data_IF_436625303478
#
_entry.id   IF_436625303478
#
_cell.length_a   1.000
_cell.length_b   1.000
_cell.length_c   1.000
_cell.angle_alpha   90.00
_cell.angle_beta   90.00
_cell.angle_gamma   90.00
#
_symmetry.space_group_name_H-M   'P 1'
#
loop_
_entity.id
_entity.type
_entity.pdbx_description
1 polymer ?
#
# COMPACT_ATOMS: atom_id res chain seq x y z
N UNK A 1 7.19 0.24 1.73
CA UNK A 1 7.38 0.00 2.79
C UNK A 1 8.27 -1.11 3.02
N UNK A 2 8.64 -1.25 4.57
CA UNK A 2 9.26 -2.38 4.87
C UNK A 2 9.36 -3.03 6.11
N UNK A 3 9.06 -4.18 6.13
CA UNK A 3 8.10 -4.84 7.22
C UNK A 3 9.40 -6.02 7.74
N UNK A 4 9.19 -6.65 8.91
CA UNK A 4 9.94 -7.50 9.59
C UNK A 4 9.31 -8.02 10.92
N UNK A 5 9.66 -9.45 11.19
CA UNK A 5 8.70 -10.34 12.01
C UNK A 5 7.86 -11.35 11.29
N UNK A 6 7.95 -11.14 9.88
CA UNK A 6 6.71 -11.45 9.30
C UNK A 6 7.66 -12.89 8.84
N UNK A 7 6.27 -13.92 8.58
CA UNK A 7 6.53 -15.13 7.70
C UNK A 7 6.77 -14.79 5.91
N UNK A 8 7.39 -15.67 5.53
CA UNK A 8 7.64 -15.92 3.82
C UNK A 8 6.61 -15.26 3.24
N UNK A 9 6.63 -14.00 2.98
CA UNK A 9 5.67 -13.53 1.82
C UNK A 9 5.40 -13.90 0.05
N UNK A 10 5.45 -14.82 -0.17
CA UNK A 10 6.20 -14.82 -1.83
C UNK A 10 4.71 -15.58 -2.21
N UNK A 11 3.50 -15.70 -1.08
CA UNK A 11 1.75 -16.19 -1.79
C UNK A 11 1.75 -14.84 -2.78
N UNK A 12 2.07 -13.54 -2.07
CA UNK A 12 1.68 -12.12 -2.67
C UNK A 12 1.55 -11.46 -1.46
N UNK A 13 0.98 -9.88 -1.63
CA UNK A 13 0.64 -8.89 -0.57
C UNK A 13 -0.19 -7.57 -1.30
N UNK A 14 -1.49 -7.28 -0.59
CA UNK A 14 -2.35 -6.29 -1.17
C UNK A 14 -1.83 -4.89 -0.31
N UNK A 15 -1.85 -3.96 -0.19
CA UNK A 15 -1.75 -2.34 0.05
C UNK A 15 -2.99 -1.92 0.15
N UNK A 16 -3.78 -1.74 1.28
CA UNK A 16 -4.99 -0.97 1.62
C UNK A 16 -5.06 0.57 2.17
N UNK A 17 -4.80 1.12 1.11
CA UNK A 17 -5.08 2.66 1.80
C UNK A 17 -6.27 3.07 2.53
N UNK A 18 -6.65 2.41 3.50
CA UNK A 18 -7.58 2.79 4.27
C UNK A 18 -8.97 2.28 3.60
N UNK A 19 -9.90 3.68 3.19
CA UNK A 19 -11.00 3.38 2.54
C UNK A 19 -10.87 4.00 0.74
N UNK A 20 -9.84 4.36 0.30
CA UNK A 20 -9.27 5.14 -0.85
C UNK A 20 -9.28 3.79 -1.62
N UNK A 21 -8.60 2.90 -1.73
CA UNK A 21 -7.51 1.94 -2.88
C UNK A 21 -7.39 0.24 -2.37
N UNK A 22 -7.60 -0.51 -2.93
CA UNK A 22 -6.15 -2.16 -2.60
C UNK A 22 -5.73 -1.62 -3.64
N UNK A 23 -4.76 -1.81 -3.87
CA UNK A 23 -3.51 -2.47 -4.58
C UNK A 23 -2.98 -3.92 -4.89
N UNK A 24 -2.33 -4.28 -5.46
CA UNK A 24 -1.35 -4.84 -5.55
C UNK A 24 0.22 -4.82 -4.98
N UNK A 25 0.88 -5.63 -3.76
CA UNK A 25 2.05 -5.29 -3.48
C UNK A 25 3.55 -5.97 -4.01
N UNK A 26 3.93 -5.87 -4.43
CA UNK A 26 5.10 -6.32 -5.33
C UNK A 26 6.35 -6.90 -3.90
N UNK A 27 6.53 -7.97 -3.56
CA UNK A 27 7.05 -8.47 -2.80
C UNK A 27 9.05 -8.33 -2.98
N UNK A 28 9.56 -7.33 -2.72
CA UNK A 28 11.51 -7.52 -3.27
C UNK A 28 12.02 -7.99 -2.00
N UNK A 29 13.26 -7.87 -2.40
CA UNK A 29 14.16 -8.49 -1.00
C UNK A 29 14.93 -7.95 0.00
N UNK A 30 14.18 -8.46 1.01
CA UNK A 30 15.08 -8.25 2.90
C UNK A 30 13.50 -7.58 2.90
N UNK A 31 12.63 -8.02 2.92
CA UNK A 31 11.18 -7.39 3.48
C UNK A 31 10.78 -6.63 2.54
N UNK A 32 10.81 -5.83 1.74
CA UNK A 32 10.52 -4.66 1.47
C UNK A 32 9.10 -5.29 0.73
N UNK A 33 8.55 -3.82 0.48
CA UNK A 33 7.33 -4.25 -0.08
C UNK A 33 6.81 -2.80 -1.03
N UNK A 34 6.88 -2.76 -2.30
CA UNK A 34 6.64 -1.71 -3.31
C UNK A 34 4.87 -1.77 -3.53
N UNK A 35 4.56 -0.82 -3.88
CA UNK A 35 2.69 -0.60 -4.07
C UNK A 35 2.86 0.60 -4.65
N UNK A 36 1.23 0.62 -5.62
CA UNK A 36 0.89 1.91 -5.94
C UNK A 36 0.28 2.85 -5.13
N UNK A 37 0.50 3.82 -5.19
CA UNK A 37 -0.73 4.98 -4.16
C UNK A 37 -1.55 5.21 -5.02
N UNK A 38 -2.56 5.39 -4.41
CA UNK A 38 -4.10 5.86 -4.76
C UNK A 38 -3.56 6.70 -5.70
N UNK A 39 -4.42 7.49 -6.42
CA UNK A 39 -4.74 8.55 -7.85
C UNK A 39 -5.25 9.82 -7.10
N UNK A 40 -4.76 10.58 -7.45
CA UNK A 40 -5.38 11.92 -7.42
C UNK A 40 -6.76 12.14 -6.98
N UNK A 41 -7.04 11.16 -8.04
CA UNK A 41 -8.99 11.14 -8.12
C UNK A 41 -9.71 10.47 -7.14
N UNK A 42 -9.09 9.44 -6.22
CA UNK A 42 -9.04 8.61 -5.05
C UNK A 42 -9.02 8.86 -4.01
N UNK A 43 -8.27 9.92 -3.99
CA UNK A 43 -7.74 10.89 -2.72
C UNK A 43 -9.25 12.06 -2.28
N UNK A 44 -9.26 12.29 -1.15
CA UNK A 44 -10.47 13.51 -1.06
C UNK A 44 -9.99 14.71 -1.17
N UNK A 45 -10.31 15.67 -1.92
CA UNK A 45 -9.67 17.46 -1.92
C UNK A 45 -9.67 17.86 -0.24
N UNK A 46 -8.30 17.95 -0.02
CA UNK A 46 -8.12 18.90 1.20
C UNK A 46 -8.79 20.03 1.56
N UNK A 47 -9.85 20.57 0.72
CA UNK A 47 -10.85 21.54 1.16
C UNK A 47 -11.70 21.41 2.31
N UNK A 48 -11.83 19.57 2.74
CA UNK A 48 -13.16 19.44 3.16
C UNK A 48 -12.82 20.29 5.10
N UNK A 49 -11.61 20.64 5.04
CA UNK A 49 -11.31 21.06 6.82
C UNK A 49 -11.02 22.75 7.16
N UNK A 50 -11.51 23.37 6.24
CA UNK A 50 -11.92 24.91 6.45
C UNK A 50 -12.99 25.73 6.44
#
# INVERSE_FOLDING_TARGET
VKVANVPNLSAGVTCVFEELTESPGEVLAKGQILCMSPSLRDVPSVTQGY
#
